data_IF_285695699487
#
_entry.id   IF_285695699487
#
_cell.length_a   1.000
_cell.length_b   1.000
_cell.length_c   1.000
_cell.angle_alpha   90.00
_cell.angle_beta   90.00
_cell.angle_gamma   90.00
#
_symmetry.space_group_name_H-M   'P 1'
#
loop_
_entity.id
_entity.type
_entity.pdbx_description
1 polymer ?
#
# COMPACT_ATOMS: atom_id res chain seq x y z
N UNK A 1 -3.72 -2.93 -19.92
CA UNK A 1 -3.31 -4.32 -20.37
C UNK A 1 -4.10 -4.57 -19.40
N UNK A 2 -4.00 -5.44 -17.95
CA UNK A 2 -4.46 -5.57 -16.70
C UNK A 2 -6.18 -5.12 -16.64
N UNK A 3 -6.49 -4.10 -16.80
CA UNK A 3 -7.89 -3.36 -16.37
C UNK A 3 -8.69 -3.91 -17.22
N UNK A 4 -8.19 -3.64 -18.95
CA UNK A 4 -8.75 -4.55 -19.62
C UNK A 4 -9.49 -5.83 -19.48
N UNK A 5 -8.29 -6.79 -19.49
CA UNK A 5 -8.17 -8.30 -18.94
C UNK A 5 -9.47 -8.81 -18.02
N UNK A 6 -9.21 -7.73 -17.15
CA UNK A 6 -10.53 -7.97 -15.60
C UNK A 6 -11.68 -7.38 -15.95
N UNK A 7 -11.85 -6.27 -17.08
CA UNK A 7 -13.36 -5.97 -17.50
C UNK A 7 -13.70 -7.07 -18.49
N UNK A 8 -12.94 -7.64 -19.19
CA UNK A 8 -13.37 -8.86 -20.07
C UNK A 8 -14.09 -9.92 -19.42
N UNK A 9 -13.68 -10.29 -18.30
CA UNK A 9 -14.39 -11.25 -17.73
C UNK A 9 -15.22 -10.99 -16.15
N UNK A 10 -15.55 -10.04 -16.88
CA UNK A 10 -16.84 -9.38 -15.70
C UNK A 10 -16.68 -8.66 -14.54
N UNK A 11 -14.85 -8.52 -14.24
CA UNK A 11 -14.65 -8.39 -12.66
C UNK A 11 -15.58 -6.81 -12.83
N UNK A 12 -16.04 -6.60 -11.83
CA UNK A 12 -16.65 -5.46 -11.09
C UNK A 12 -15.54 -4.87 -10.03
N UNK A 13 -14.83 -4.35 -10.66
CA UNK A 13 -13.80 -3.68 -9.04
C UNK A 13 -14.44 -3.12 -8.31
N UNK A 14 -14.42 -3.14 -7.01
CA UNK A 14 -14.66 -2.51 -5.70
C UNK A 14 -14.03 -1.34 -5.94
N UNK A 15 -13.91 0.11 -6.37
CA UNK A 15 -13.49 0.96 -6.14
C UNK A 15 -12.46 1.15 -4.80
N UNK A 16 -13.43 1.09 -3.70
CA UNK A 16 -13.17 1.05 -2.02
C UNK A 16 -12.40 -0.17 -1.69
N UNK A 17 -12.58 -1.26 -1.98
CA UNK A 17 -11.83 -2.43 -1.60
C UNK A 17 -12.10 -2.77 -0.04
N UNK A 18 -11.54 -4.00 0.17
CA UNK A 18 -11.56 -4.29 1.94
C UNK A 18 -11.24 -3.38 2.82
N UNK A 19 -10.99 -2.26 2.76
CA UNK A 19 -10.51 -1.39 3.67
C UNK A 19 -10.93 -0.06 3.63
N UNK A 20 -12.16 0.21 2.80
CA UNK A 20 -13.02 1.36 2.71
C UNK A 20 -12.81 2.75 3.50
N UNK A 21 -11.92 2.72 4.71
CA UNK A 21 -11.68 3.87 5.29
C UNK A 21 -10.19 4.24 4.65
N UNK A 22 -9.63 3.55 4.23
CA UNK A 22 -8.26 4.12 3.77
C UNK A 22 -8.78 4.82 1.99
N UNK A 23 -8.11 5.70 1.47
CA UNK A 23 -8.15 5.85 0.47
C UNK A 23 -6.50 5.65 -0.74
N UNK A 24 -5.44 5.35 0.16
CA UNK A 24 -4.70 4.88 -0.44
C UNK A 24 -4.35 3.81 -0.49
N UNK A 25 -3.45 3.31 -1.17
CA UNK A 25 -2.78 1.70 -1.36
C UNK A 25 -2.30 0.96 -0.02
N UNK A 26 -1.19 1.96 0.29
CA UNK A 26 -0.32 1.53 1.04
C UNK A 26 -0.86 1.38 2.36
N UNK A 27 -1.63 1.75 3.28
CA UNK A 27 -2.54 2.22 4.66
C UNK A 27 -3.45 0.70 4.25
N UNK A 28 -4.09 0.44 3.11
CA UNK A 28 -4.96 -0.96 2.87
C UNK A 28 -4.27 -2.43 3.14
N UNK A 29 -3.16 -1.83 2.49
CA UNK A 29 -1.46 -2.90 2.30
C UNK A 29 -1.61 -3.23 4.05
N UNK A 30 -1.34 -2.13 4.70
CA UNK A 30 -1.03 -2.41 6.20
C UNK A 30 -1.82 -2.84 6.73
N UNK A 31 -2.85 -2.81 6.90
CA UNK A 31 -3.96 -2.92 7.20
C UNK A 31 -4.20 -4.83 7.10
N UNK A 32 -4.00 -5.11 5.93
CA UNK A 32 -4.08 -6.26 5.21
C UNK A 32 -2.99 -7.10 6.13
N UNK A 33 -2.11 -6.76 5.82
CA UNK A 33 -0.60 -6.97 6.51
C UNK A 33 -0.82 -7.92 7.85
N UNK A 34 -1.42 -6.78 8.67
CA UNK A 34 -1.68 -7.01 9.74
C UNK A 34 -2.95 -7.61 10.33
N UNK A 35 -4.03 -8.16 9.14
CA UNK A 35 -4.66 -9.27 9.57
C UNK A 35 -4.31 -10.54 9.51
N UNK A 36 -3.17 -10.31 8.29
CA UNK A 36 -3.03 -11.83 7.70
C UNK A 36 -1.54 -12.15 8.10
N UNK A 37 -1.29 -11.57 9.40
CA UNK A 37 0.63 -11.99 9.77
C UNK A 37 1.56 -11.75 9.07
N UNK A 38 1.43 -10.94 7.75
CA UNK A 38 2.54 -10.92 6.34
C UNK A 38 3.34 -9.60 7.30
N UNK A 39 4.84 -10.14 7.49
CA UNK A 39 5.55 -9.33 7.83
C UNK A 39 6.34 -8.69 6.43
N UNK A 40 7.10 -8.60 5.49
CA UNK A 40 7.57 -8.18 4.39
C UNK A 40 6.80 -8.06 3.20
N UNK A 41 6.44 -7.13 2.58
CA UNK A 41 5.88 -6.68 0.56
C UNK A 41 6.26 -6.41 0.22
N UNK A 42 6.70 -6.87 -1.09
CA UNK A 42 7.30 -5.47 -2.07
C UNK A 42 5.47 -5.15 -2.97
N UNK A 43 5.40 -3.76 -3.13
CA UNK A 43 4.55 -2.84 -3.80
C UNK A 43 5.01 -2.22 -4.96
N UNK A 44 4.11 -2.75 -5.84
CA UNK A 44 4.49 -2.18 -7.04
C UNK A 44 3.08 -0.58 -7.36
N UNK A 45 3.42 0.32 -7.62
CA UNK A 45 2.39 1.74 -7.38
C UNK A 45 2.44 2.40 -9.25
N UNK A 46 1.76 2.65 -9.65
CA UNK A 46 1.70 3.48 -10.47
C UNK A 46 1.62 4.73 -10.31
N UNK A 47 1.77 5.45 -9.32
CA UNK A 47 1.93 6.58 -9.29
C UNK A 47 3.54 7.39 -9.48
N UNK A 48 3.36 8.07 -9.91
CA UNK A 48 4.86 8.50 -10.58
C UNK A 48 5.53 9.51 -9.28
N UNK A 49 4.80 9.92 -8.43
CA UNK A 49 5.50 10.70 -7.16
C UNK A 49 5.66 10.08 -6.23
N UNK A 50 5.88 8.47 -6.34
CA UNK A 50 5.95 7.44 -4.93
C UNK A 50 4.69 7.62 -4.31
N UNK A 51 5.10 7.12 -2.83
CA UNK A 51 4.08 7.02 -1.82
C UNK A 51 3.85 8.32 -1.64
N UNK A 52 2.81 8.72 -0.70
CA UNK A 52 2.56 10.41 -0.37
C UNK A 52 3.94 10.98 0.59
N UNK A 53 4.48 12.07 0.59
CA UNK A 53 5.17 12.63 1.78
C UNK A 53 4.92 13.97 1.99
N UNK A 54 4.70 14.01 3.49
CA UNK A 54 4.46 15.30 3.92
C UNK A 54 3.27 15.41 5.15
N UNK A 55 3.68 16.60 6.27
CA UNK A 55 3.59 16.74 7.73
C UNK A 55 2.08 16.07 8.24
N UNK A 56 0.75 16.31 7.18
CA UNK A 56 -0.32 16.49 7.42
C UNK A 56 -0.84 14.69 7.01
N UNK A 57 -0.48 13.76 6.75
CA UNK A 57 -1.09 12.38 6.35
C UNK A 57 -0.60 11.58 5.77
N UNK A 58 1.13 11.48 6.58
CA UNK A 58 2.17 10.53 5.31
C UNK A 58 1.79 9.43 5.22
N UNK A 59 1.84 8.19 4.30
CA UNK A 59 1.70 7.41 4.10
C UNK A 59 2.71 6.32 5.02
N UNK A 60 3.69 6.96 5.30
CA UNK A 60 4.87 6.61 6.57
C UNK A 60 4.12 6.87 7.76
N UNK A 61 3.61 7.84 8.53
CA UNK A 61 3.27 7.51 9.66
C UNK A 61 1.82 6.65 9.85
N UNK A 62 0.75 6.59 9.00
CA UNK A 62 -0.36 5.90 8.92
C UNK A 62 0.30 4.32 8.27
N UNK A 63 0.85 4.01 7.89
CA UNK A 63 1.77 2.94 7.40
C UNK A 63 2.05 2.29 8.96
N UNK A 64 3.48 3.18 9.63
CA UNK A 64 4.20 3.19 10.76
C UNK A 64 2.81 2.54 11.87
N UNK A 65 1.71 3.19 12.50
CA UNK A 65 0.31 2.79 13.11
C UNK A 65 -0.25 1.90 12.52
N UNK A 66 -0.26 1.19 11.46
CA UNK A 66 -1.00 0.06 11.34
C UNK A 66 -0.46 -1.02 11.09
N UNK A 67 0.89 -0.99 10.63
CA UNK A 67 1.63 -2.11 10.35
C UNK A 67 2.51 -2.78 11.52
N UNK A 68 2.27 -4.26 11.91
CA UNK A 68 3.06 -4.35 13.11
C UNK A 68 4.61 -3.94 13.12
N UNK A 69 4.94 -3.93 14.42
CA UNK A 69 6.57 -3.64 14.23
C UNK A 69 7.77 -4.94 13.93
N UNK A 70 8.68 -4.75 13.67
CA UNK A 70 9.41 -5.22 12.44
C UNK A 70 9.11 -5.55 10.85
N UNK A 71 7.67 -5.25 11.03
CA UNK A 71 7.26 -5.36 9.46
C UNK A 71 7.59 -4.36 7.99
N UNK A 72 7.10 -4.14 7.39
CA UNK A 72 8.19 -3.58 6.41
C UNK A 72 7.45 -3.82 4.72
N UNK A 73 7.53 -2.29 4.03
CA UNK A 73 7.05 -2.28 3.02
C UNK A 73 7.88 -1.82 1.75
N UNK A 74 8.36 -2.45 1.09
CA UNK A 74 8.89 -2.18 -0.08
C UNK A 74 8.28 -1.04 -1.19
N UNK A 75 8.27 0.03 -1.75
CA UNK A 75 7.61 0.24 -2.55
C UNK A 75 8.54 1.04 -3.45
N UNK A 76 8.08 0.02 -4.69
CA UNK A 76 8.12 0.89 -6.34
C UNK A 76 7.50 1.84 -6.76
N UNK A 77 7.88 2.58 -7.82
CA UNK A 77 7.07 3.44 -8.87
C UNK A 77 7.71 3.75 -9.83
N UNK A 78 7.02 4.36 -10.97
CA UNK A 78 8.03 4.90 -12.18
C UNK A 78 9.40 5.90 -11.93
N UNK A 79 10.65 5.55 -12.08
CA UNK A 79 11.97 6.26 -11.73
C UNK A 79 12.13 6.02 -10.71
N UNK A 80 11.74 5.29 -9.58
CA UNK A 80 12.52 5.08 -8.80
C UNK A 80 13.76 3.97 -9.10
N UNK A 81 14.81 4.70 -8.50
CA UNK A 81 16.41 3.75 -8.71
C UNK A 81 15.92 2.62 -7.28
N UNK A 82 15.79 2.98 -6.06
CA UNK A 82 15.93 2.36 -4.95
C UNK A 82 14.22 2.20 -4.53
N UNK A 83 13.60 1.31 -3.98
CA UNK A 83 12.31 1.05 -3.00
C UNK A 83 12.06 1.87 -1.75
N UNK A 84 10.85 2.87 -1.77
CA UNK A 84 11.03 3.53 -0.33
C UNK A 84 10.48 2.31 0.38
N UNK A 85 11.19 2.41 1.52
CA UNK A 85 10.81 1.52 2.82
C UNK A 85 10.07 2.15 3.63
N UNK A 86 8.72 1.48 3.76
CA UNK A 86 7.58 2.12 5.00
C UNK A 86 8.21 0.96 6.06
N UNK A 87 7.80 1.34 7.23
CA UNK A 87 8.23 0.63 8.55
C UNK A 87 6.81 0.53 9.27
N UNK A 88 6.82 -0.91 10.31
CA UNK A 88 5.09 -0.70 11.24
C UNK A 88 6.35 -0.40 12.24
N UNK A 89 5.32 0.15 13.07
CA UNK A 89 5.86 0.34 14.59
C UNK A 89 4.87 0.39 16.01
N UNK A 90 3.83 -0.68 15.21
CA UNK A 90 2.74 -1.00 15.63
C UNK A 90 2.59 -1.55 16.81
N UNK A 91 2.04 -2.15 18.44
CA UNK A 91 2.49 -3.03 19.36
C UNK A 91 1.22 -3.83 18.59
#
# INVERSE_FOLDING_TARGET
LARKLLQDIGFKADPTGRYPAATHVEAKLAAWMREGHVRTVVLVINNTKGPCVGAAQTCDAVVNALLPAGAAIYVWYPGAQSPTKLTGGAA
#
